data_IF_995390906004
#
_entry.id   IF_995390906004
#
_cell.length_a   1.000
_cell.length_b   1.000
_cell.length_c   1.000
_cell.angle_alpha   90.00
_cell.angle_beta   90.00
_cell.angle_gamma   90.00
#
_symmetry.space_group_name_H-M   'P 1'
#
loop_
_entity.id
_entity.type
_entity.pdbx_description
1 polymer ?
#
# COMPACT_ATOMS: atom_id res chain seq x y z
N UNK A 1 -26.93 -46.40 -25.26
CA UNK A 1 -27.89 -46.69 -24.23
C UNK A 1 -27.96 -45.62 -23.18
N UNK A 2 -28.85 -45.24 -23.13
CA UNK A 2 -29.15 -43.67 -22.26
C UNK A 2 -28.49 -43.49 -20.51
N UNK A 3 -28.30 -42.33 -20.38
CA UNK A 3 -28.33 -41.88 -18.90
C UNK A 3 -28.38 -40.21 -19.32
N UNK A 4 -30.17 -40.03 -18.90
CA UNK A 4 -30.51 -39.12 -19.01
C UNK A 4 -30.29 -37.65 -18.78
N UNK A 5 -30.52 -36.60 -19.06
CA UNK A 5 -29.85 -35.15 -18.93
C UNK A 5 -31.05 -35.07 -17.49
N UNK A 6 -30.30 -34.46 -16.23
CA UNK A 6 -31.35 -33.72 -15.11
C UNK A 6 -30.99 -32.86 -14.82
N UNK A 7 -31.87 -31.94 -15.25
CA UNK A 7 -31.67 -30.67 -15.08
C UNK A 7 -32.14 -30.38 -13.46
N UNK A 8 -30.89 -30.39 -12.53
CA UNK A 8 -31.22 -29.86 -11.42
C UNK A 8 -31.97 -28.16 -11.47
N UNK A 9 -33.87 -28.26 -10.78
CA UNK A 9 -34.09 -27.36 -11.03
C UNK A 9 -33.64 -26.67 -9.39
N UNK A 10 -33.21 -25.63 -9.65
CA UNK A 10 -33.17 -25.12 -7.83
C UNK A 10 -34.03 -24.04 -7.97
N UNK A 11 -34.49 -24.07 -6.50
CA UNK A 11 -35.44 -23.33 -6.04
C UNK A 11 -34.90 -22.06 -6.25
N UNK A 12 -35.33 -20.40 -6.14
CA UNK A 12 -35.16 -19.27 -5.51
C UNK A 12 -34.40 -19.29 -4.04
N UNK A 13 -35.34 -19.76 -3.07
CA UNK A 13 -34.77 -19.74 -2.07
C UNK A 13 -33.09 -20.96 -1.90
N UNK A 14 -32.73 -21.73 -2.16
CA UNK A 14 -31.71 -22.47 -2.47
C UNK A 14 -30.65 -21.76 -2.49
N UNK A 15 -30.38 -20.83 -3.47
CA UNK A 15 -29.45 -19.54 -4.16
C UNK A 15 -28.86 -18.45 -3.11
N UNK A 16 -29.99 -18.35 -2.27
CA UNK A 16 -29.45 -17.03 -1.10
C UNK A 16 -28.56 -17.87 0.02
N UNK A 17 -28.09 -19.19 0.18
CA UNK A 17 -27.52 -19.38 1.08
C UNK A 17 -26.25 -19.56 1.35
N UNK A 18 -25.24 -19.48 0.10
CA UNK A 18 -23.68 -19.39 -0.21
C UNK A 18 -23.42 -18.00 -1.14
N UNK A 19 -23.65 -17.24 -0.86
CA UNK A 19 -22.44 -16.22 -0.42
C UNK A 19 -21.66 -16.55 0.82
N UNK A 20 -20.59 -17.04 0.20
CA UNK A 20 -19.60 -16.89 0.79
C UNK A 20 -19.10 -15.47 0.22
N UNK A 21 -18.77 -14.71 1.53
CA UNK A 21 -18.25 -12.97 1.56
C UNK A 21 -17.00 -13.40 1.64
N UNK A 22 -16.40 -13.46 0.19
CA UNK A 22 -15.04 -12.98 0.20
C UNK A 22 -14.19 -11.85 0.59
N UNK A 23 -13.20 -11.95 1.85
CA UNK A 23 -12.87 -10.85 2.41
C UNK A 23 -12.70 -9.64 1.33
N UNK A 24 -13.58 -8.97 0.88
CA UNK A 24 -13.57 -7.75 0.13
C UNK A 24 -13.51 -6.77 1.21
N UNK A 25 -12.40 -6.06 0.84
CA UNK A 25 -12.32 -4.70 1.75
C UNK A 25 -13.59 -3.99 2.43
N UNK A 26 -13.57 -3.82 3.99
CA UNK A 26 -15.20 -3.37 4.29
C UNK A 26 -15.10 -1.74 3.55
N UNK A 27 -16.36 -2.30 2.74
CA UNK A 27 -16.96 -0.79 1.92
C UNK A 27 -17.30 -0.58 3.06
N UNK A 28 -17.34 0.55 3.62
CA UNK A 28 -17.72 1.30 4.90
C UNK A 28 -19.25 1.82 3.92
N UNK A 29 -19.98 1.13 3.67
CA UNK A 29 -21.29 1.44 3.46
C UNK A 29 -21.67 2.61 4.37
N UNK A 30 -21.35 3.76 4.14
CA UNK A 30 -21.84 4.60 4.96
C UNK A 30 -23.32 4.96 4.35
N UNK A 31 -24.25 4.30 5.46
CA UNK A 31 -25.41 5.04 4.84
C UNK A 31 -26.35 6.22 4.12
N UNK A 32 -26.93 6.66 3.18
CA UNK A 32 -27.49 7.57 3.09
C UNK A 32 -28.27 8.93 4.21
N UNK A 33 -27.87 8.07 5.39
CA UNK A 33 -29.01 8.22 6.54
C UNK A 33 -27.65 8.94 7.54
N UNK A 34 -26.55 8.98 7.07
CA UNK A 34 -25.44 9.09 7.73
C UNK A 34 -24.77 10.51 7.15
N UNK A 35 -24.86 10.91 6.57
CA UNK A 35 -25.20 12.20 5.43
C UNK A 35 -25.76 13.01 6.53
N UNK A 36 -25.70 13.95 7.40
CA UNK A 36 -26.25 15.64 7.53
C UNK A 36 -25.23 16.16 6.75
N UNK A 37 -26.14 17.23 6.42
CA UNK A 37 -25.29 18.49 5.57
C UNK A 37 -24.22 19.08 6.10
N UNK A 38 -23.42 18.72 7.12
CA UNK A 38 -23.02 19.48 7.75
C UNK A 38 -21.70 18.53 7.59
N UNK A 39 -21.50 17.12 7.03
CA UNK A 39 -20.21 16.83 6.56
C UNK A 39 -19.42 17.04 5.09
N UNK A 40 -20.22 18.10 4.60
CA UNK A 40 -19.91 18.72 3.08
C UNK A 40 -19.02 19.85 3.65
N UNK A 41 -18.58 20.39 5.08
CA UNK A 41 -17.60 21.27 5.24
C UNK A 41 -16.86 20.93 5.41
N UNK A 42 -15.74 20.59 3.99
CA UNK A 42 -14.25 19.74 3.68
C UNK A 42 -13.37 20.97 4.61
N UNK A 43 -12.32 20.23 4.99
CA UNK A 43 -11.18 20.89 5.73
C UNK A 43 -10.16 21.51 4.28
N UNK A 44 -11.03 22.66 4.32
CA UNK A 44 -10.02 23.50 3.00
C UNK A 44 -10.64 25.05 2.27
N UNK A 45 -10.58 26.16 2.98
CA UNK A 45 -11.10 27.21 2.32
C UNK A 45 -11.08 27.29 0.83
N UNK A 46 -12.25 28.02 0.61
CA UNK A 46 -12.49 28.30 -1.13
C UNK A 46 -11.45 29.07 -1.04
N UNK A 47 -10.53 29.32 -1.46
CA UNK A 47 -9.58 30.51 -2.52
C UNK A 47 -9.39 30.25 -3.43
N UNK A 48 -9.67 31.49 -4.45
CA UNK A 48 -9.50 31.85 -5.52
C UNK A 48 -7.78 30.98 -6.25
N UNK A 49 -6.94 30.74 -5.06
CA UNK A 49 -5.59 30.34 -5.20
C UNK A 49 -5.79 28.26 -5.01
N UNK A 50 -6.78 27.80 -4.84
CA UNK A 50 -7.06 26.29 -4.48
C UNK A 50 -7.62 25.82 -5.55
N UNK A 51 -7.29 24.48 -5.63
CA UNK A 51 -7.89 23.78 -6.71
C UNK A 51 -8.33 22.18 -5.88
N UNK A 52 -9.61 22.29 -6.36
CA UNK A 52 -10.21 20.91 -5.80
C UNK A 52 -9.38 19.99 -6.56
N UNK A 53 -8.93 18.44 -5.69
CA UNK A 53 -8.59 17.18 -6.46
C UNK A 53 -9.22 16.05 -5.83
N UNK A 54 -9.26 15.05 -5.96
CA UNK A 54 -9.21 13.69 -5.39
C UNK A 54 -8.34 12.39 -6.12
N UNK A 55 -8.21 11.98 -5.01
CA UNK A 55 -6.89 10.64 -5.05
C UNK A 55 -7.84 9.62 -5.77
N UNK A 56 -7.26 9.35 -6.84
CA UNK A 56 -7.64 7.75 -6.99
C UNK A 56 -6.63 6.65 -7.54
N UNK A 57 -6.88 6.14 -6.84
CA UNK A 57 -6.51 4.24 -6.91
C UNK A 57 -6.72 3.92 -8.25
N UNK A 58 -5.40 3.56 -9.21
CA UNK A 58 -5.90 2.84 -10.59
C UNK A 58 -5.12 1.11 -10.20
N UNK A 59 -5.85 0.11 -11.00
CA UNK A 59 -5.76 -0.83 -10.88
C UNK A 59 -5.90 -2.05 -8.84
N UNK A 60 -6.62 -1.49 -8.21
CA UNK A 60 -6.80 -1.62 -7.03
C UNK A 60 -5.96 -1.41 -6.36
N UNK A 61 -5.01 -1.15 -5.98
CA UNK A 61 -3.33 -1.78 -5.73
C UNK A 61 -2.33 0.07 -5.71
N UNK A 62 -1.62 -0.01 -4.77
CA UNK A 62 -0.36 0.79 -4.88
C UNK A 62 -0.76 2.26 -4.95
N UNK A 63 0.08 3.38 -5.96
CA UNK A 63 0.15 4.53 -5.45
C UNK A 63 -0.95 5.38 -6.07
N UNK A 64 -1.58 6.35 -5.34
CA UNK A 64 -2.58 7.15 -5.41
C UNK A 64 -2.01 8.66 -6.40
N UNK A 65 -3.08 8.66 -7.26
CA UNK A 65 -3.14 9.71 -8.10
C UNK A 65 -4.05 10.70 -8.42
N UNK A 66 -3.92 12.01 -8.29
CA UNK A 66 -4.44 13.04 -7.97
C UNK A 66 -4.78 13.62 -9.70
N UNK A 67 -6.03 13.60 -9.48
CA UNK A 67 -7.11 14.30 -10.80
C UNK A 67 -7.88 15.48 -10.05
N UNK A 68 -8.07 16.11 -11.22
CA UNK A 68 -9.45 17.36 -11.21
C UNK A 68 -10.84 16.47 -11.05
N UNK A 69 -11.72 16.41 -10.43
CA UNK A 69 -13.28 15.62 -10.09
C UNK A 69 -14.15 16.83 -11.71
N UNK A 70 -13.36 17.63 -11.98
CA UNK A 70 -14.52 18.42 -13.17
C UNK A 70 -15.60 18.83 -12.31
N UNK A 71 -16.91 18.69 -12.98
CA UNK A 71 -17.95 19.23 -12.89
C UNK A 71 -18.89 17.83 -11.64
N UNK A 72 -18.51 16.71 -11.24
CA UNK A 72 -18.76 15.30 -10.77
C UNK A 72 -18.42 15.74 -9.02
N UNK A 73 -19.69 15.04 -8.60
CA UNK A 73 -19.48 14.68 -6.91
C UNK A 73 -18.86 13.82 -6.96
N UNK A 74 -17.67 13.70 -6.45
CA UNK A 74 -17.43 12.07 -6.52
C UNK A 74 -16.95 12.48 -4.73
N UNK A 75 -17.30 10.62 -4.64
CA UNK A 75 -17.19 10.22 -2.81
C UNK A 75 -15.98 8.85 -2.80
N UNK A 76 -15.76 8.83 -1.54
CA UNK A 76 -14.54 8.06 -1.64
C UNK A 76 -15.23 6.59 -1.26
N UNK A 77 -14.70 5.86 -2.83
CA UNK A 77 -15.22 4.55 -3.23
C UNK A 77 -15.79 4.65 -4.19
N UNK A 78 -16.37 5.68 -5.12
CA UNK A 78 -16.52 5.63 -6.31
C UNK A 78 -15.63 5.32 -7.06
N UNK A 79 -16.03 4.27 -8.23
CA UNK A 79 -15.30 4.01 -9.45
C UNK A 79 -15.48 5.31 -10.73
N UNK A 80 -14.08 6.04 -11.15
CA UNK A 80 -13.76 6.77 -11.69
C UNK A 80 -13.23 6.45 -13.12
N UNK A 81 -13.80 7.06 -14.57
CA UNK A 81 -12.94 6.72 -15.48
C UNK A 81 -11.62 8.39 -15.68
N UNK A 82 -10.62 7.55 -15.98
CA UNK A 82 -9.58 9.04 -16.17
C UNK A 82 -8.48 8.98 -16.99
N UNK A 83 -8.68 9.90 -17.79
CA UNK A 83 -7.34 10.13 -18.67
C UNK A 83 -5.60 9.92 -18.10
N UNK A 84 -5.04 9.19 -18.72
CA UNK A 84 -3.64 8.73 -17.76
C UNK A 84 -2.90 9.60 -18.70
N UNK A 85 -1.12 8.76 -18.86
CA UNK A 85 -0.58 9.34 -19.68
C UNK A 85 -0.31 8.35 -21.15
N UNK A 86 -1.21 6.86 -20.72
CA UNK A 86 -1.01 6.05 -20.86
C UNK A 86 -2.30 5.54 -21.81
N UNK A 87 -3.17 6.16 -21.43
CA UNK A 87 -4.55 6.23 -22.05
C UNK A 87 -6.05 6.31 -20.97
N UNK A 88 -7.06 5.80 -21.55
CA UNK A 88 -7.54 5.77 -20.50
C UNK A 88 -7.75 4.43 -19.44
N UNK A 89 -7.95 5.00 -18.56
CA UNK A 89 -8.02 3.50 -17.19
C UNK A 89 -9.21 4.01 -16.16
N UNK A 90 -9.82 2.80 -15.54
CA UNK A 90 -10.64 2.73 -14.71
C UNK A 90 -9.82 2.98 -13.25
N UNK A 91 -10.47 3.73 -12.05
CA UNK A 91 -10.12 3.76 -10.74
C UNK A 91 -11.02 3.87 -9.69
N UNK A 92 -10.56 3.99 -8.35
CA UNK A 92 -11.19 4.08 -7.43
C UNK A 92 -10.74 5.05 -6.85
N UNK A 93 -11.63 6.06 -6.37
CA UNK A 93 -11.18 7.65 -5.40
C UNK A 93 -11.55 7.06 -4.07
N UNK A 94 -10.15 7.03 -3.62
CA UNK A 94 -9.20 6.73 -2.72
C UNK A 94 -9.84 7.58 -1.10
N UNK A 95 -9.38 8.67 -1.61
CA UNK A 95 -9.71 9.76 -0.85
C UNK A 95 -11.10 10.85 -0.93
N UNK A 96 -11.71 11.09 -0.21
CA UNK A 96 -12.66 12.53 -0.19
C UNK A 96 -12.06 13.87 -1.16
N UNK A 97 -12.24 14.59 -1.77
CA UNK A 97 -12.20 15.83 -2.63
C UNK A 97 -10.98 16.78 -1.52
N UNK A 98 -10.06 17.70 -2.05
CA UNK A 98 -9.21 18.03 -1.32
C UNK A 98 -9.38 19.30 -1.89
N UNK A 99 -9.13 20.52 -1.57
CA UNK A 99 -8.73 21.26 -1.73
C UNK A 99 -6.85 21.93 -1.29
N UNK A 100 -6.76 21.88 -2.52
CA UNK A 100 -4.72 22.49 -2.43
C UNK A 100 -4.63 23.36 -3.07
N UNK A 101 -3.39 24.22 -2.30
CA UNK A 101 -2.98 25.74 -3.06
C UNK A 101 -2.37 25.28 -4.60
N UNK A 102 -2.65 25.84 -5.61
CA UNK A 102 -2.22 26.24 -6.79
C UNK A 102 -0.30 25.46 -6.88
N UNK A 103 0.08 26.42 -6.04
CA UNK A 103 1.43 26.18 -5.86
C UNK A 103 1.70 25.13 -5.30
N UNK A 104 1.11 24.03 -4.94
CA UNK A 104 1.63 22.83 -4.45
C UNK A 104 1.67 22.28 -5.56
N UNK A 105 1.04 21.65 -6.71
CA UNK A 105 1.01 21.00 -8.07
C UNK A 105 2.43 21.11 -8.67
N UNK A 106 2.68 20.22 -9.04
CA UNK A 106 4.30 20.32 -9.46
C UNK A 106 3.69 20.34 -11.24
N UNK A 107 2.44 19.49 -11.74
CA UNK A 107 2.19 19.72 -12.67
C UNK A 107 0.47 20.10 -12.78
N UNK A 108 -0.01 19.98 -14.29
CA UNK A 108 -1.32 20.62 -13.93
C UNK A 108 -2.20 19.05 -14.19
N UNK A 109 -3.40 19.31 -13.40
CA UNK A 109 -4.19 18.06 -12.62
C UNK A 109 -5.01 17.27 -14.25
N UNK A 110 -4.74 16.26 -14.36
CA UNK A 110 -5.52 15.55 -15.21
C UNK A 110 -7.37 15.48 -14.72
N UNK A 111 -7.94 15.63 -15.65
CA UNK A 111 -9.32 15.56 -14.91
C UNK A 111 -10.02 14.16 -14.75
N UNK A 112 -10.96 13.69 -14.67
CA UNK A 112 -12.13 12.61 -14.20
C UNK A 112 -12.97 13.19 -15.45
N UNK A 113 -13.15 11.78 -16.38
CA UNK A 113 -13.94 11.74 -17.81
C UNK A 113 -15.15 11.97 -16.79
N UNK A 114 -15.61 10.85 -16.55
CA UNK A 114 -16.70 10.40 -15.67
C UNK A 114 -16.66 9.52 -15.17
N UNK A 115 -18.00 9.27 -13.71
CA UNK A 115 -18.07 8.55 -13.28
C UNK A 115 -18.44 6.97 -13.76
N UNK A 116 -17.71 5.81 -13.63
CA UNK A 116 -18.22 4.70 -14.14
C UNK A 116 -19.60 4.27 -14.41
N UNK A 117 -20.16 3.69 -15.13
CA UNK A 117 -21.34 3.04 -15.38
C UNK A 117 -20.80 1.47 -15.16
N UNK A 118 -22.25 1.09 -15.09
CA UNK A 118 -22.46 -0.79 -14.79
C UNK A 118 -21.52 -1.61 -15.70
N UNK A 119 -21.78 -0.78 -17.21
CA UNK A 119 -21.10 -1.61 -18.25
C UNK A 119 -19.76 -1.34 -18.18
N UNK A 120 -19.57 -0.31 -17.65
CA UNK A 120 -17.56 -0.46 -17.21
C UNK A 120 -17.40 -1.25 -16.16
N UNK A 121 -18.03 -1.37 -14.95
CA UNK A 121 -18.24 -2.04 -13.98
C UNK A 121 -17.66 -3.79 -14.82
N UNK A 122 -18.53 -3.94 -15.51
CA UNK A 122 -18.56 -5.33 -15.72
C UNK A 122 -17.21 -5.58 -16.85
N UNK A 123 -17.19 -4.43 -17.83
CA UNK A 123 -16.21 -4.65 -18.06
C UNK A 123 -14.43 -4.57 -17.44
N UNK A 124 -14.64 -4.08 -16.48
CA UNK A 124 -13.50 -4.26 -15.43
C UNK A 124 -13.56 -5.80 -14.91
N UNK A 125 -14.67 -6.25 -14.80
CA UNK A 125 -14.37 -7.68 -14.28
C UNK A 125 -13.92 -9.01 -15.08
N UNK A 126 -15.08 -8.54 -16.50
CA UNK A 126 -14.03 -9.82 -17.55
C UNK A 126 -13.16 -9.04 -17.76
N UNK A 127 -11.80 -8.07 -17.33
CA UNK A 127 -10.64 -8.00 -17.81
C UNK A 127 -9.89 -8.53 -16.78
N UNK A 128 -10.16 -8.86 -15.53
CA UNK A 128 -9.62 -9.55 -14.06
C UNK A 128 -9.52 -10.69 -14.67
N UNK A 129 -10.76 -11.65 -15.07
CA UNK A 129 -10.79 -12.90 -15.55
C UNK A 129 -9.54 -13.01 -16.83
N UNK A 130 -9.61 -12.43 -18.06
CA UNK A 130 -8.81 -12.77 -19.00
C UNK A 130 -7.21 -12.10 -18.04
N UNK A 131 -7.27 -11.46 -17.11
CA UNK A 131 -5.93 -11.08 -16.44
C UNK A 131 -5.28 -12.42 -15.99
N UNK A 132 -5.85 -13.50 -15.07
CA UNK A 132 -5.88 -14.99 -14.72
C UNK A 132 -5.65 -15.47 -15.78
N UNK A 133 -6.00 -15.63 -16.85
CA UNK A 133 -6.07 -16.35 -18.05
C UNK A 133 -4.81 -16.40 -18.73
N UNK A 134 -4.65 -14.86 -18.86
CA UNK A 134 -3.71 -14.54 -19.50
C UNK A 134 -1.86 -14.81 -18.78
N UNK A 135 -2.28 -14.78 -17.51
CA UNK A 135 -0.96 -15.01 -16.31
C UNK A 135 -0.47 -16.60 -16.38
N UNK A 136 -1.57 -17.43 -16.40
CA UNK A 136 -1.28 -18.81 -16.75
C UNK A 136 -0.94 -19.50 -17.75
N UNK A 137 -1.47 -19.05 -19.04
CA UNK A 137 -0.77 -18.81 -20.09
C UNK A 137 0.26 -18.63 -20.68
N UNK A 138 0.83 -16.93 -19.78
CA UNK A 138 2.46 -16.68 -20.18
C UNK A 138 2.97 -17.69 -19.29
N UNK A 139 2.90 -17.69 -18.18
CA UNK A 139 3.89 -18.99 -17.29
C UNK A 139 4.03 -20.00 -18.00
N UNK A 140 3.17 -20.92 -18.95
CA UNK A 140 3.77 -21.85 -19.79
C UNK A 140 4.56 -21.65 -20.74
N UNK A 141 4.48 -20.53 -21.65
CA UNK A 141 5.33 -19.73 -22.19
C UNK A 141 6.91 -19.42 -21.91
N UNK A 142 6.78 -18.79 -21.21
CA UNK A 142 8.06 -18.53 -20.04
C UNK A 142 8.77 -20.11 -19.47
N UNK A 143 8.13 -21.20 -19.23
CA UNK A 143 9.00 -22.45 -18.73
C UNK A 143 8.85 -22.84 -20.76
N UNK A 144 7.95 -22.80 -21.92
CA UNK A 144 8.89 -23.37 -23.21
C UNK A 144 9.99 -22.89 -23.55
N UNK A 145 9.89 -21.77 -23.39
CA UNK A 145 11.21 -21.03 -23.90
C UNK A 145 12.40 -20.60 -23.33
N UNK A 146 12.20 -21.75 -21.80
CA UNK A 146 13.20 -21.79 -20.94
C UNK A 146 14.06 -20.28 -20.64
N UNK A 147 12.91 -19.16 -20.03
CA UNK A 147 13.68 -17.86 -19.62
C UNK A 147 13.39 -18.02 -17.93
N UNK A 148 15.12 -17.46 -17.44
CA UNK A 148 15.19 -17.50 -16.25
C UNK A 148 14.37 -15.84 -15.57
N UNK A 149 12.83 -16.60 -15.62
CA UNK A 149 12.26 -15.18 -15.29
C UNK A 149 11.47 -15.55 -14.49
N UNK A 150 10.82 -14.96 -13.07
CA UNK A 150 9.42 -15.27 -12.41
C UNK A 150 7.83 -14.40 -13.17
N UNK A 151 7.01 -14.63 -13.64
CA UNK A 151 6.31 -13.64 -14.20
C UNK A 151 4.86 -13.69 -12.52
N UNK A 152 5.04 -12.16 -12.42
CA UNK A 152 4.10 -11.84 -10.94
C UNK A 152 2.78 -11.93 -11.64
N UNK A 153 2.47 -10.77 -12.13
CA UNK A 153 1.00 -10.43 -12.44
C UNK A 153 1.00 -9.67 -14.14
N UNK A 154 -0.20 -9.69 -14.16
CA UNK A 154 -0.71 -9.21 -15.57
C UNK A 154 -1.60 -8.00 -15.86
N UNK A 155 -1.57 -6.71 -16.28
CA UNK A 155 -2.43 -5.92 -16.37
C UNK A 155 -2.65 -5.54 -17.92
N UNK A 156 -4.52 -5.81 -17.70
CA UNK A 156 -5.20 -5.65 -19.03
C UNK A 156 -4.96 -4.16 -18.68
N UNK A 157 -5.07 -2.80 -19.74
CA UNK A 157 -5.74 -1.69 -20.15
C UNK A 157 -7.41 -2.01 -20.05
N UNK A 158 -7.61 -0.84 -19.43
CA UNK A 158 -9.19 -0.61 -19.73
C UNK A 158 -9.94 -0.55 -21.50
N UNK A 159 -9.05 0.01 -22.35
CA UNK A 159 -9.23 -0.09 -23.25
C UNK A 159 -9.18 -1.43 -23.95
N UNK A 160 -8.60 -2.47 -23.30
CA UNK A 160 -8.19 -3.41 -24.20
C UNK A 160 -6.95 -3.81 -24.83
N UNK A 161 -6.24 -2.51 -25.39
CA UNK A 161 -5.39 -2.01 -26.58
C UNK A 161 -3.62 -2.38 -26.14
N UNK A 162 -3.39 -2.89 -24.92
CA UNK A 162 -2.51 -3.18 -24.12
C UNK A 162 -1.94 -4.44 -22.99
N UNK A 163 -1.42 -5.20 -22.89
CA UNK A 163 -1.44 -5.61 -22.10
C UNK A 163 0.34 -5.77 -21.45
N UNK A 164 0.19 -5.47 -19.83
CA UNK A 164 1.75 -5.41 -19.09
C UNK A 164 1.84 -6.48 -18.24
N UNK A 165 3.02 -6.93 -18.63
CA UNK A 165 3.24 -8.51 -17.73
C UNK A 165 4.44 -7.93 -17.15
N UNK A 166 4.35 -8.18 -15.33
CA UNK A 166 5.24 -7.92 -14.71
C UNK A 166 6.17 -8.77 -14.03
N UNK A 167 6.96 -8.97 -14.24
CA UNK A 167 8.37 -10.20 -13.91
C UNK A 167 9.35 -9.40 -12.97
N UNK A 168 9.95 -10.59 -12.41
CA UNK A 168 11.32 -10.59 -11.84
C UNK A 168 12.33 -11.43 -12.61
N UNK A 169 13.35 -10.93 -12.31
CA UNK A 169 14.50 -11.60 -13.06
C UNK A 169 16.30 -10.83 -12.05
N UNK A 170 16.91 -11.92 -11.91
CA UNK A 170 18.22 -11.86 -11.46
C UNK A 170 18.92 -11.03 -12.35
N UNK A 171 19.30 -11.31 -13.63
CA UNK A 171 20.39 -10.50 -14.90
C UNK A 171 19.10 -10.03 -15.97
N UNK A 172 19.99 -10.16 -16.57
CA UNK A 172 18.73 -9.23 -18.27
C UNK A 172 18.56 -10.63 -18.87
N UNK A 173 17.34 -10.42 -19.40
CA UNK A 173 16.38 -11.87 -20.01
C UNK A 173 16.42 -11.50 -21.29
N UNK A 174 16.43 -12.53 -22.63
CA UNK A 174 16.35 -11.86 -23.50
C UNK A 174 14.67 -12.45 -24.17
N UNK A 175 13.61 -12.08 -23.89
CA UNK A 175 12.16 -12.07 -24.26
C UNK A 175 11.56 -11.85 -25.38
N UNK A 176 12.55 -11.17 -26.54
CA UNK A 176 11.98 -10.92 -27.95
C UNK A 176 11.12 -12.15 -28.47
N UNK A 177 11.70 -13.33 -28.61
CA UNK A 177 10.64 -14.78 -29.27
C UNK A 177 9.03 -14.49 -27.88
N UNK A 178 9.38 -14.69 -26.90
CA UNK A 178 7.87 -14.41 -25.94
C UNK A 178 6.81 -13.51 -26.39
N UNK A 179 7.28 -12.28 -26.40
CA UNK A 179 6.94 -10.87 -26.74
C UNK A 179 6.22 -11.32 -28.16
N UNK A 180 6.72 -11.81 -28.74
CA UNK A 180 6.07 -11.79 -30.52
C UNK A 180 5.39 -13.23 -30.53
N UNK A 181 5.39 -14.38 -29.25
CA UNK A 181 3.95 -15.47 -29.45
C UNK A 181 3.12 -14.87 -28.87
N UNK A 182 3.31 -14.09 -27.36
CA UNK A 182 2.29 -13.58 -26.75
C UNK A 182 1.12 -12.58 -27.56
N UNK A 183 1.88 -11.74 -28.26
CA UNK A 183 1.75 -10.63 -29.03
C UNK A 183 0.73 -11.57 -30.01
N UNK A 184 1.08 -13.01 -31.06
CA UNK A 184 0.18 -13.46 -31.73
C UNK A 184 -0.75 -14.16 -31.17
N UNK A 185 -0.60 -14.21 -29.38
CA UNK A 185 -1.48 -15.06 -28.90
C UNK A 185 -2.91 -14.24 -28.48
N UNK A 186 -2.27 -13.26 -28.30
CA UNK A 186 -3.46 -12.11 -27.35
C UNK A 186 -4.34 -11.01 -28.59
N UNK A 187 -3.16 -11.58 -29.66
CA UNK A 187 -3.39 -9.55 -30.81
C UNK A 187 -3.57 -9.08 -30.18
N UNK A 188 -3.20 -8.42 -29.04
CA UNK A 188 -2.84 -7.11 -28.58
C UNK A 188 -1.09 -6.78 -28.41
N UNK A 189 -0.96 -5.81 -28.30
CA UNK A 189 0.37 -4.74 -28.04
C UNK A 189 0.37 -5.34 -26.77
N UNK A 190 2.11 -5.80 -26.50
CA UNK A 190 2.17 -6.80 -25.43
C UNK A 190 3.65 -6.07 -24.55
N UNK A 191 3.54 -5.40 -23.42
CA UNK A 191 4.63 -4.80 -22.51
C UNK A 191 4.76 -5.85 -21.59
N UNK A 192 6.32 -6.19 -21.59
CA UNK A 192 6.99 -6.82 -20.61
C UNK A 192 7.82 -5.75 -19.20
N UNK A 193 7.42 -5.64 -18.01
CA UNK A 193 7.94 -4.75 -17.32
C UNK A 193 9.04 -5.46 -16.08
N UNK A 194 10.08 -5.67 -15.81
CA UNK A 194 10.84 -5.45 -14.75
C UNK A 194 10.07 -4.75 -13.55
N UNK A 195 10.16 -5.75 -12.46
CA UNK A 195 9.93 -4.82 -10.95
C UNK A 195 10.85 -5.71 -9.83
N UNK A 196 11.14 -4.44 -9.03
CA UNK A 196 12.00 -4.78 -8.01
C UNK A 196 11.17 -5.80 -7.27
N UNK A 197 11.74 -6.50 -6.15
CA UNK A 197 11.74 -7.08 -4.97
C UNK A 197 10.51 -6.81 -4.19
N UNK A 198 10.51 -5.89 -4.21
CA UNK A 198 9.84 -5.01 -3.38
C UNK A 198 8.28 -4.37 -3.71
N UNK A 199 8.59 -4.10 -5.04
CA UNK A 199 7.06 -4.03 -5.85
C UNK A 199 6.58 -5.34 -6.12
N UNK A 200 7.60 -6.73 -6.66
CA UNK A 200 6.84 -7.81 -6.20
C UNK A 200 5.85 -8.11 -5.05
N UNK A 201 6.27 -7.72 -3.73
CA UNK A 201 6.07 -7.99 -2.70
C UNK A 201 4.46 -7.05 -1.93
N UNK A 202 4.86 -6.24 -2.79
CA UNK A 202 3.83 -5.48 -2.62
C UNK A 202 2.44 -5.57 -3.59
N UNK A 203 2.97 -6.36 -4.77
CA UNK A 203 2.13 -7.10 -5.95
C UNK A 203 1.39 -8.72 -4.82
N UNK A 204 2.14 -9.38 -5.09
CA UNK A 204 2.10 -10.09 -3.90
C UNK A 204 0.73 -10.48 -2.50
N UNK A 205 1.30 -9.24 -1.56
CA UNK A 205 0.47 -9.06 -0.73
C UNK A 205 1.16 -9.83 0.32
N UNK A 206 0.47 -9.66 1.81
CA UNK A 206 0.84 -10.73 3.24
C UNK A 206 1.15 -10.08 4.42
N UNK A 207 1.96 -10.38 5.25
CA UNK A 207 1.66 -9.78 6.75
C UNK A 207 3.13 -9.62 6.72
N UNK A 208 3.82 -8.38 7.32
CA UNK A 208 5.04 -8.19 7.77
C UNK A 208 5.24 -8.95 8.95
N UNK A 209 6.38 -9.12 9.52
CA UNK A 209 7.00 -9.54 11.19
C UNK A 209 6.28 -9.08 12.02
N UNK A 210 5.51 -7.55 11.70
CA UNK A 210 4.81 -7.03 12.91
C UNK A 210 3.33 -7.54 12.99
N UNK A 211 3.21 -8.72 11.72
CA UNK A 211 1.52 -8.81 11.73
C UNK A 211 0.72 -8.48 11.09
N UNK A 212 1.30 -7.28 10.99
CA UNK A 212 0.14 -6.09 9.87
C UNK A 212 0.35 -6.35 8.40
N UNK A 213 -0.72 -6.12 7.53
CA UNK A 213 -0.28 -6.20 6.19
C UNK A 213 0.78 -5.53 5.69
N UNK A 214 1.42 -5.82 4.82
CA UNK A 214 2.81 -4.88 3.94
C UNK A 214 2.33 -3.74 4.17
N UNK A 215 3.51 -2.96 4.18
CA UNK A 215 3.31 -1.19 4.23
C UNK A 215 3.32 -1.33 2.87
N UNK A 216 3.90 -1.33 2.27
CA UNK A 216 4.26 -1.44 0.52
C UNK A 216 2.97 -1.59 0.16
N UNK A 217 2.05 -2.67 0.14
CA UNK A 217 0.83 -2.79 -0.43
C UNK A 217 -0.37 -1.95 0.20
N UNK A 218 -0.11 -1.06 1.29
CA UNK A 218 -1.62 -0.66 1.89
C UNK A 218 -1.10 0.79 1.80
N UNK A 219 -0.11 1.56 2.32
CA UNK A 219 -0.47 3.18 2.49
C UNK A 219 1.54 3.37 2.22
N UNK A 220 2.09 3.48 1.81
CA UNK A 220 3.67 3.47 1.87
C UNK A 220 3.84 3.16 0.52
N UNK A 221 4.20 4.34 -0.37
CA UNK A 221 4.31 4.04 -2.09
C UNK A 221 5.49 4.51 -2.30
N UNK A 222 5.96 5.27 -1.64
CA UNK A 222 7.18 6.30 -1.85
C UNK A 222 8.07 5.63 -0.62
N UNK A 223 9.19 5.33 -1.11
CA UNK A 223 10.37 4.67 -0.56
C UNK A 223 11.17 5.81 -0.63
N UNK A 224 12.57 5.93 0.71
CA UNK A 224 13.61 6.69 0.41
C UNK A 224 14.64 5.76 1.07
N UNK A 225 15.83 5.88 1.06
CA UNK A 225 17.02 5.13 1.32
C UNK A 225 17.12 4.43 2.82
N UNK A 226 16.65 3.15 2.81
CA UNK A 226 17.10 3.24 4.64
C UNK A 226 18.07 2.67 5.41
N UNK A 227 18.88 2.67 6.30
CA UNK A 227 19.86 2.48 6.62
C UNK A 227 20.31 1.69 8.00
N UNK A 228 21.06 0.77 8.17
CA UNK A 228 21.05 0.02 9.56
C UNK A 228 21.02 1.03 10.92
N UNK A 229 21.66 2.61 10.27
CA UNK A 229 21.69 3.21 11.49
C UNK A 229 20.31 3.53 12.13
N UNK A 230 19.17 3.85 10.93
CA UNK A 230 17.99 3.73 11.71
C UNK A 230 17.54 2.61 12.42
N UNK A 231 17.82 1.41 12.04
CA UNK A 231 17.44 0.21 13.39
C UNK A 231 18.37 0.04 14.43
N UNK A 232 19.65 1.03 14.51
CA UNK A 232 20.00 1.42 16.19
C UNK A 232 19.49 2.26 16.74
N UNK A 233 18.97 3.10 16.30
CA UNK A 233 18.41 4.59 16.26
C UNK A 233 16.96 4.23 17.32
N UNK A 234 16.11 3.20 16.77
CA UNK A 234 15.03 2.50 17.04
C UNK A 234 15.13 1.53 18.38
N UNK A 235 16.73 1.12 18.41
CA UNK A 235 16.71 0.28 19.89
C UNK A 235 16.39 -1.30 19.11
N UNK A 236 16.44 -1.17 17.83
CA UNK A 236 16.10 -2.69 17.17
C UNK A 236 17.33 -3.16 16.88
N UNK A 237 16.94 -5.02 17.34
CA UNK A 237 18.02 -6.25 17.28
C UNK A 237 18.93 -6.16 15.55
N UNK A 238 20.02 -6.03 16.12
CA UNK A 238 20.74 -6.23 14.31
C UNK A 238 20.64 -7.41 13.90
N UNK A 239 19.76 -8.24 13.98
CA UNK A 239 20.03 -9.64 13.48
C UNK A 239 18.94 -9.41 12.39
N UNK A 240 19.60 -9.89 10.93
CA UNK A 240 19.09 -9.79 9.78
C UNK A 240 17.31 -9.83 9.36
N UNK A 241 16.89 -11.46 9.94
CA UNK A 241 15.84 -11.79 10.43
C UNK A 241 14.46 -10.82 11.25
N UNK A 242 15.26 -9.73 11.86
CA UNK A 242 14.39 -9.13 13.18
C UNK A 242 14.51 -7.14 12.35
N UNK A 243 14.93 -7.05 11.09
CA UNK A 243 15.27 -5.95 10.27
C UNK A 243 14.97 -6.04 8.80
N UNK A 244 14.88 -7.03 8.31
CA UNK A 244 14.59 -7.23 6.82
C UNK A 244 13.14 -7.52 6.70
N UNK A 245 12.33 -7.00 5.58
CA UNK A 245 11.01 -7.68 5.06
C UNK A 245 10.94 -8.74 4.42
N UNK A 246 9.87 -8.81 4.08
CA UNK A 246 9.57 -10.22 3.30
C UNK A 246 10.32 -10.04 1.80
N UNK A 247 10.90 -8.76 1.24
CA UNK A 247 11.27 -8.44 -0.30
C UNK A 247 12.55 -8.70 0.35
N UNK A 248 13.18 -8.94 1.63
CA UNK A 248 14.79 -9.63 1.35
C UNK A 248 15.30 -8.13 1.73
N UNK A 249 14.77 -6.80 1.84
CA UNK A 249 15.59 -5.52 2.03
C UNK A 249 15.10 -5.33 3.78
N UNK A 250 15.69 -3.78 3.48
CA UNK A 250 15.53 -3.45 5.20
C UNK A 250 14.09 -3.11 5.23
N UNK A 251 13.77 -3.67 6.66
CA UNK A 251 12.21 -2.68 6.73
C UNK A 251 11.52 -1.36 6.33
N UNK A 252 11.27 -0.69 5.77
CA UNK A 252 10.74 0.20 5.05
C UNK A 252 9.84 1.23 6.14
N UNK A 253 9.06 0.32 7.24
CA UNK A 253 8.96 1.28 8.60
C UNK A 253 9.91 2.18 9.41
N UNK A 254 11.39 1.29 9.25
CA UNK A 254 12.18 2.09 9.72
C UNK A 254 12.88 3.21 9.30
N UNK A 255 12.60 3.49 8.03
CA UNK A 255 12.40 4.96 7.53
C UNK A 255 11.50 6.16 7.89
N UNK A 256 10.30 5.48 7.99
CA UNK A 256 8.95 5.78 8.32
C UNK A 256 9.14 6.12 9.36
N UNK A 257 9.26 6.24 10.09
CA UNK A 257 9.18 6.08 12.06
C UNK A 257 10.32 6.95 12.19
N UNK A 258 11.81 7.22 11.39
CA UNK A 258 12.87 7.45 12.07
C UNK A 258 12.81 8.53 12.82
N UNK A 259 11.75 9.63 11.91
CA UNK A 259 11.78 11.15 12.36
C UNK A 259 11.27 10.92 14.09
N UNK A 260 10.46 10.15 14.06
CA UNK A 260 9.71 10.62 15.80
C UNK A 260 10.84 9.39 16.89
N UNK A 261 11.37 8.83 16.48
CA UNK A 261 12.56 8.19 16.94
C UNK A 261 13.51 9.52 16.95
N UNK A 262 14.07 10.16 16.62
CA UNK A 262 14.96 11.08 16.32
C UNK A 262 14.80 12.53 17.21
N UNK A 263 13.34 12.60 17.10
CA UNK A 263 13.03 13.72 18.11
C UNK A 263 12.56 13.26 19.71
N UNK A 264 12.18 12.29 19.84
CA UNK A 264 12.09 11.39 20.91
C UNK A 264 13.41 11.47 22.00
N UNK A 265 14.50 11.08 20.85
CA UNK A 265 15.74 11.14 21.36
C UNK A 265 16.43 12.53 21.90
N UNK A 266 16.13 13.03 21.26
CA UNK A 266 16.75 14.63 21.77
C UNK A 266 16.22 15.16 22.83
N UNK A 267 14.55 14.75 23.50
CA UNK A 267 14.11 14.51 24.74
C UNK A 267 15.20 13.94 25.85
N UNK A 268 15.60 12.52 25.78
CA UNK A 268 15.96 11.76 26.56
C UNK A 268 17.31 12.01 27.06
N UNK A 269 17.70 11.75 28.21
CA UNK A 269 19.36 11.14 28.63
C UNK A 269 19.84 10.97 27.89
N UNK A 270 21.24 10.77 27.45
CA UNK A 270 22.03 9.58 27.53
C UNK A 270 21.85 8.37 28.30
N UNK A 271 22.63 7.37 27.16
CA UNK A 271 22.63 6.41 28.54
C UNK A 271 24.13 6.45 29.39
N UNK A 272 23.73 5.99 30.35
CA UNK A 272 25.42 5.97 31.26
C UNK A 272 25.43 7.79 31.86
N UNK A 273 24.50 8.95 31.62
CA UNK A 273 24.22 10.14 32.39
C UNK A 273 23.77 9.56 33.60
N UNK A 274 24.60 10.44 34.60
CA UNK A 274 24.18 11.14 36.11
C UNK A 274 22.52 11.85 35.84
N UNK A 275 21.28 11.16 36.97
CA UNK A 275 20.16 12.08 36.41
C UNK A 275 20.02 12.03 37.54
N UNK A 276 18.79 12.92 38.83
CA UNK A 276 17.97 13.19 39.64
C UNK A 276 17.04 12.77 39.32
N UNK A 277 16.36 11.59 40.30
CA UNK A 277 15.68 10.87 40.67
C UNK A 277 14.61 11.46 41.99
N UNK A 278 13.09 11.13 42.07
CA UNK A 278 12.53 11.19 43.52
C UNK A 278 13.34 10.83 44.51
N UNK A 279 13.42 9.24 43.99
CA UNK A 279 14.38 8.77 45.13
C UNK A 279 16.00 8.59 45.38
N UNK A 280 16.46 9.74 44.48
CA UNK A 280 17.63 10.10 44.81
C UNK A 280 18.63 9.97 43.37
N UNK A 281 19.98 10.19 43.67
CA UNK A 281 20.76 10.45 42.45
C UNK A 281 21.67 8.87 41.70
N UNK A 282 21.34 8.56 40.41
CA UNK A 282 21.06 7.03 39.65
C UNK A 282 21.90 7.68 37.70
N UNK A 283 22.42 6.82 37.47
CA UNK A 283 22.75 6.41 36.43
C UNK A 283 22.06 5.69 35.40
N UNK A 284 21.52 6.57 34.07
CA UNK A 284 20.46 5.98 33.13
C UNK A 284 20.80 4.32 32.77
N UNK A 285 20.73 3.50 32.76
CA UNK A 285 20.81 2.13 32.09
C UNK A 285 19.85 1.92 30.80
N UNK A 286 18.76 2.66 30.80
CA UNK A 286 18.20 2.34 29.83
C UNK A 286 16.90 3.27 29.67
N UNK A 287 16.93 3.68 28.16
CA UNK A 287 15.55 4.63 27.68
C UNK A 287 14.51 4.03 27.09
N UNK A 288 13.27 4.04 26.59
CA UNK A 288 12.50 3.77 26.12
C UNK A 288 11.79 4.90 25.59
N UNK A 289 11.84 5.13 24.25
CA UNK A 289 11.73 6.26 23.32
C UNK A 289 10.23 6.85 23.53
N UNK A 290 9.15 5.50 23.23
CA UNK A 290 8.09 5.61 22.59
C UNK A 290 7.14 6.02 23.64
N UNK A 291 7.51 5.34 25.32
CA UNK A 291 7.08 5.61 26.14
C UNK A 291 7.55 6.64 27.22
N UNK A 292 8.25 7.38 26.69
CA UNK A 292 9.32 8.60 27.30
C UNK A 292 9.55 8.64 28.86
N UNK A 293 10.08 7.00 29.09
CA UNK A 293 10.80 6.64 30.24
C UNK A 293 11.73 5.94 30.51
N UNK A 294 12.47 6.21 31.32
CA UNK A 294 14.00 6.20 31.89
C UNK A 294 14.18 5.18 32.68
N UNK A 295 15.07 4.21 32.81
CA UNK A 295 15.63 3.16 33.79
C UNK A 295 16.77 3.57 34.11
N UNK A 296 16.76 4.00 35.28
CA UNK A 296 17.72 4.25 36.19
C UNK A 296 18.52 3.33 37.47
N UNK A 297 19.39 3.28 37.51
CA UNK A 297 20.27 2.69 38.56
C UNK A 297 20.69 3.91 39.63
N UNK A 298 19.66 3.27 40.49
CA UNK A 298 20.05 4.43 42.04
C UNK A 298 21.27 3.74 42.55
N UNK A 299 22.11 4.60 42.96
CA UNK A 299 23.43 4.36 43.84
C UNK A 299 22.95 4.58 45.19
N UNK A 300 22.47 3.54 45.92
CA UNK A 300 22.09 3.64 47.47
C UNK A 300 23.76 3.12 48.14
N UNK A 301 23.77 2.93 49.24
CA UNK A 301 24.58 2.99 50.04
C UNK A 301 25.05 0.80 50.40
N UNK A 302 24.22 0.30 50.10
CA UNK A 302 23.79 -1.35 50.37
C UNK A 302 23.24 -2.24 49.32
N UNK A 303 22.63 -1.41 47.95
CA UNK A 303 21.63 -2.18 47.47
C UNK A 303 21.87 -1.36 45.93
N UNK A 304 22.15 -1.97 45.16
CA UNK A 304 22.17 -1.25 43.70
C UNK A 304 20.76 -1.98 42.92
N UNK A 305 19.20 -1.07 43.10
CA UNK A 305 18.13 -0.62 42.96
C UNK A 305 18.43 -0.52 41.22
N UNK A 306 17.20 -0.36 40.32
CA UNK A 306 17.17 -0.47 39.22
C UNK A 306 15.98 -0.39 39.05
N UNK A 307 15.17 1.35 38.62
CA UNK A 307 13.98 1.53 38.61
C UNK A 307 13.82 2.49 37.58
N UNK A 308 12.46 2.10 36.88
CA UNK A 308 12.25 2.91 36.12
C UNK A 308 11.37 3.94 36.01
N UNK A 309 11.43 5.46 35.65
CA UNK A 309 10.70 6.43 35.73
C UNK A 309 10.08 7.33 34.61
N UNK A 310 9.24 7.70 34.82
CA UNK A 310 8.51 8.56 33.46
C UNK A 310 9.42 9.55 33.18
N UNK A 311 9.83 10.27 32.37
CA UNK A 311 10.90 11.55 31.91
C UNK A 311 10.69 12.56 32.82
N UNK A 312 9.65 12.93 33.26
CA UNK A 312 8.70 14.31 33.23
C UNK A 312 9.05 14.28 34.93
N UNK A 313 9.95 13.27 35.93
CA UNK A 313 10.44 13.14 37.27
C UNK A 313 11.77 12.62 37.03
N UNK A 314 12.30 13.43 36.10
CA UNK A 314 13.41 13.00 35.85
C UNK A 314 14.29 14.67 35.42
N UNK A 315 15.39 14.76 36.33
CA UNK A 315 16.00 16.04 36.44
C UNK A 315 17.72 15.57 35.66
N UNK A 316 17.79 16.70 34.72
CA UNK A 316 19.43 16.60 34.33
C UNK A 316 20.37 17.18 34.99
#
# INVERSE_FOLDING_TARGET
VNEQDRAVDWSEEELAEDFIEEPGFPVCAVREEDITDEALDWPGTRGDDHVLLVGVRLHGRGKIYHFSPADYTIRRGDYVIVETSQGIEMGVAADWPQYLPKNSLKSPLKKILRLASNDDLMHYEENKLLEEEALVTAKERVQHYGLDMTLIDVEYRFDNRKITFFFTADGRVDFRELVRDLASLFRTRIELRQIGVRDEACMIGGLGICGRELCCSTFLHEFKPVSIRMAKDQNLSMNPSKISGTCGRLLCCLNYEHHVYTEAKKKMPAKNARVTTPEGVGTVEDVDLLRETVTVRLERENEKSIVTYPLSEITR
#
